data_IF_369466653532
#
_entry.id   IF_369466653532
#
_cell.length_a   1.000
_cell.length_b   1.000
_cell.length_c   1.000
_cell.angle_alpha   90.00
_cell.angle_beta   90.00
_cell.angle_gamma   90.00
#
_symmetry.space_group_name_H-M   'P 1'
#
loop_
_entity.id
_entity.type
_entity.pdbx_description
1 polymer ?
#
# COMPACT_ATOMS: atom_id res chain seq x y z
N UNK A 1 4.36 6.11 -6.30
CA UNK A 1 4.77 6.57 -6.06
C UNK A 1 5.17 7.38 -4.64
N UNK A 2 6.04 7.48 -4.27
CA UNK A 2 6.96 7.86 -2.56
C UNK A 2 6.75 9.60 -2.86
N UNK A 3 6.38 10.08 -1.70
CA UNK A 3 6.23 11.63 -1.17
C UNK A 3 8.15 11.58 -1.39
N UNK A 4 8.98 11.09 -1.36
CA UNK A 4 10.04 11.36 -0.77
C UNK A 4 10.63 11.48 -2.00
N UNK A 5 11.07 9.95 -3.09
CA UNK A 5 11.59 10.12 -4.06
C UNK A 5 11.40 11.06 -5.56
N UNK A 6 10.07 12.06 -5.37
CA UNK A 6 9.38 12.69 -6.45
C UNK A 6 9.62 14.37 -5.91
N UNK A 7 10.65 14.29 -5.13
CA UNK A 7 10.92 15.85 -4.30
C UNK A 7 12.36 16.27 -5.11
N UNK A 8 11.83 16.92 -5.93
CA UNK A 8 13.46 17.58 -6.56
C UNK A 8 14.28 18.38 -5.75
N UNK A 9 13.45 18.51 -4.44
CA UNK A 9 14.18 19.52 -3.48
C UNK A 9 15.76 18.88 -2.75
N UNK A 10 15.44 17.49 -2.69
CA UNK A 10 16.13 16.37 -2.05
C UNK A 10 17.03 15.85 -2.90
N UNK A 11 18.54 15.99 -2.53
CA UNK A 11 19.68 14.91 -3.28
C UNK A 11 19.37 13.72 -2.22
N UNK A 12 20.13 12.38 -3.43
CA UNK A 12 19.73 11.22 -2.99
C UNK A 12 20.12 10.82 -1.40
N UNK A 13 21.21 11.22 -1.17
CA UNK A 13 21.78 11.13 0.41
C UNK A 13 20.56 11.75 1.31
N UNK A 14 20.07 12.60 1.09
CA UNK A 14 18.76 13.52 1.75
C UNK A 14 17.48 12.38 2.16
N UNK A 15 17.21 12.03 0.76
CA UNK A 15 15.90 11.00 0.94
C UNK A 15 16.72 9.32 1.25
N UNK A 16 17.75 9.04 1.13
CA UNK A 16 18.51 7.91 2.17
C UNK A 16 17.89 8.17 3.81
N UNK A 17 19.09 9.15 3.81
CA UNK A 17 18.91 10.00 5.20
C UNK A 17 17.10 9.78 5.53
N UNK A 18 16.32 10.45 5.20
CA UNK A 18 14.73 9.91 5.62
C UNK A 18 14.21 8.33 5.51
N UNK A 19 14.56 8.41 4.16
CA UNK A 19 14.18 6.72 4.55
C UNK A 19 14.20 5.78 5.36
N UNK A 20 16.21 5.87 5.92
CA UNK A 20 16.53 5.62 7.19
C UNK A 20 15.52 5.32 8.35
N UNK A 21 16.00 7.11 8.48
CA UNK A 21 14.78 7.50 9.81
C UNK A 21 13.39 6.90 9.84
N UNK A 22 12.99 6.70 9.20
CA UNK A 22 11.62 6.01 8.74
C UNK A 22 11.19 5.23 9.22
N UNK A 23 12.10 3.93 9.01
CA UNK A 23 12.42 2.22 9.27
C UNK A 23 12.25 2.32 10.65
N UNK A 24 11.32 1.42 11.28
CA UNK A 24 11.16 0.99 12.57
C UNK A 24 11.36 -0.30 13.05
N UNK A 25 11.30 -1.12 14.31
CA UNK A 25 11.86 -2.00 14.86
C UNK A 25 12.29 -3.42 13.39
N UNK A 26 11.80 -4.15 13.05
CA UNK A 26 12.45 -5.59 12.05
C UNK A 26 12.70 -4.94 11.27
N UNK A 27 11.64 -4.07 10.43
CA UNK A 27 12.21 -3.08 9.06
C UNK A 27 13.62 -2.30 9.35
N UNK A 28 13.89 -2.10 10.48
CA UNK A 28 14.77 -1.59 9.77
C UNK A 28 16.64 -2.10 10.04
N UNK A 29 15.96 -3.37 10.23
CA UNK A 29 16.96 -4.36 9.96
C UNK A 29 17.32 -4.69 8.25
N UNK A 30 16.55 -4.32 7.66
CA UNK A 30 16.81 -4.61 6.01
C UNK A 30 18.31 -3.77 5.86
N UNK A 31 18.23 -2.19 6.30
CA UNK A 31 18.95 -1.48 6.03
C UNK A 31 20.78 -1.82 6.05
N UNK A 32 21.62 -1.27 5.06
CA UNK A 32 22.68 -1.80 5.41
C UNK A 32 23.86 -0.36 5.07
N UNK A 33 24.83 -0.04 5.84
CA UNK A 33 25.60 1.08 5.42
C UNK A 33 26.10 1.00 3.99
N UNK A 34 25.74 0.28 3.40
CA UNK A 34 26.32 0.61 1.57
C UNK A 34 25.26 1.07 0.91
N UNK A 35 23.91 1.21 1.42
CA UNK A 35 22.77 0.96 0.92
C UNK A 35 22.82 2.70 0.24
N UNK A 36 22.36 2.66 -1.25
CA UNK A 36 21.65 3.76 -1.81
C UNK A 36 20.30 4.02 -1.10
N UNK A 37 19.05 5.08 -1.66
CA UNK A 37 18.27 5.20 -1.84
C UNK A 37 17.22 4.03 -2.41
N UNK A 38 17.89 4.13 -3.78
CA UNK A 38 17.11 3.16 -4.34
C UNK A 38 17.24 1.43 -4.30
N UNK A 39 18.57 1.10 -3.82
CA UNK A 39 18.64 -0.41 -3.80
C UNK A 39 17.93 -0.35 -2.12
N UNK A 40 17.86 0.55 -1.14
CA UNK A 40 17.30 0.38 0.47
C UNK A 40 15.54 -0.06 -0.14
N UNK A 41 15.09 1.07 -1.11
CA UNK A 41 13.59 1.11 -1.32
C UNK A 41 13.46 -0.12 -2.64
N UNK A 42 14.66 -0.64 -3.44
CA UNK A 42 14.38 -2.12 -3.88
C UNK A 42 14.29 -3.22 -2.28
N UNK A 43 14.91 -3.04 -1.96
CA UNK A 43 15.07 -4.35 -0.98
C UNK A 43 13.78 -4.23 -0.03
N UNK A 44 12.97 -3.00 0.14
CA UNK A 44 11.92 -2.91 0.79
C UNK A 44 10.48 -3.39 -0.05
N UNK A 45 10.72 -2.51 -1.02
CA UNK A 45 9.63 -3.82 -2.40
C UNK A 45 9.78 -5.65 -2.34
N UNK A 46 10.84 -5.59 -2.29
CA UNK A 46 11.34 -7.24 -1.99
C UNK A 46 10.84 -7.92 -1.26
N UNK A 47 11.21 -7.44 -0.07
CA UNK A 47 10.64 -8.53 1.53
C UNK A 47 9.17 -7.82 1.78
N UNK A 48 8.61 -6.70 1.39
CA UNK A 48 7.38 -6.15 1.77
C UNK A 48 6.13 -6.28 0.87
N UNK A 49 6.21 -6.31 -0.55
CA UNK A 49 5.44 -5.45 -1.14
C UNK A 49 5.13 -7.20 -2.15
N UNK A 50 4.89 -8.19 -1.24
CA UNK A 50 3.69 -9.61 -1.98
C UNK A 50 2.39 -9.34 -2.58
N UNK A 51 2.55 -8.90 -3.70
CA UNK A 51 1.57 -8.26 -4.65
C UNK A 51 0.11 -9.29 -4.39
N UNK A 52 0.70 -10.62 -4.50
CA UNK A 52 -0.57 -11.61 -4.35
C UNK A 52 -1.58 -11.39 -2.96
N UNK A 53 -0.89 -11.18 -1.89
CA UNK A 53 -1.25 -11.09 -0.49
C UNK A 53 -2.07 -10.05 -0.58
N UNK A 54 -1.48 -8.59 -1.07
CA UNK A 54 -1.68 -7.13 -0.79
C UNK A 54 -2.89 -7.38 -1.60
N UNK A 55 -3.27 -8.12 -2.97
CA UNK A 55 -4.63 -8.24 -3.40
C UNK A 55 -5.59 -8.89 -2.57
N UNK A 56 -5.26 -10.35 -2.37
CA UNK A 56 -6.24 -10.76 -0.97
C UNK A 56 -6.71 -10.56 0.47
N UNK A 57 -5.87 -9.75 0.64
CA UNK A 57 -5.79 -8.73 2.03
C UNK A 57 -7.32 -7.76 1.17
N UNK A 58 -6.86 -6.97 0.35
CA UNK A 58 -7.85 -5.97 0.53
C UNK A 58 -9.18 -6.50 -0.79
N UNK A 59 -9.39 -7.69 -1.22
CA UNK A 59 -10.36 -8.10 -1.45
C UNK A 59 -10.95 -8.72 0.20
N UNK A 60 -10.72 -9.65 1.18
CA UNK A 60 -11.19 -10.13 2.23
C UNK A 60 -11.23 -8.60 3.01
N UNK A 61 -10.82 -7.95 3.20
CA UNK A 61 -11.15 -6.36 3.89
C UNK A 61 -12.82 -5.68 3.38
N UNK A 62 -12.42 -5.66 1.77
CA UNK A 62 -13.73 -4.62 1.22
C UNK A 62 -14.82 -6.04 1.02
N UNK A 63 -14.74 -7.39 1.23
CA UNK A 63 -16.15 -8.43 1.19
C UNK A 63 -16.42 -8.59 3.01
N UNK A 64 -15.47 -8.20 3.23
CA UNK A 64 -15.66 -8.15 5.31
C UNK A 64 -16.76 -7.00 5.75
N UNK A 65 -16.77 -6.08 4.77
CA UNK A 65 -17.30 -4.83 5.59
C UNK A 65 -18.35 -5.07 6.18
N UNK A 66 -18.79 -4.79 7.62
CA UNK A 66 -20.08 -5.33 8.13
C UNK A 66 -21.24 -4.86 7.45
N UNK A 67 -22.51 -5.86 7.88
CA UNK A 67 -23.61 -5.53 7.67
C UNK A 67 -24.52 -4.42 8.26
N UNK A 68 -24.99 -3.38 7.13
CA UNK A 68 -25.42 -2.49 7.61
C UNK A 68 -26.74 -2.54 8.13
N UNK A 69 -27.10 -2.80 9.26
CA UNK A 69 -28.50 -2.70 9.77
C UNK A 69 -29.41 -2.26 9.89
N UNK A 70 -29.38 -0.93 9.38
CA UNK A 70 -30.34 0.11 9.80
C UNK A 70 -29.71 1.28 8.64
N UNK A 71 -30.59 1.65 7.91
CA UNK A 71 -30.63 3.37 7.58
C UNK A 71 -29.57 4.18 8.45
N UNK A 72 -28.27 4.57 8.20
CA UNK A 72 -27.52 5.65 8.49
C UNK A 72 -26.65 5.56 7.88
N UNK A 73 -26.93 7.65 7.55
CA UNK A 73 -26.11 8.23 6.55
C UNK A 73 -24.49 7.90 6.64
N UNK A 74 -24.10 7.81 7.99
CA UNK A 74 -22.55 7.54 8.21
C UNK A 74 -22.44 6.43 8.17
N UNK A 75 -23.14 5.15 8.60
CA UNK A 75 -22.58 3.86 7.92
C UNK A 75 -22.27 3.44 6.64
N UNK A 76 -23.07 4.63 5.93
CA UNK A 76 -23.12 4.23 4.14
C UNK A 76 -22.19 5.02 3.24
N UNK A 77 -22.07 6.15 3.87
CA UNK A 77 -20.81 6.65 3.46
C UNK A 77 -19.22 6.27 3.99
N UNK A 78 -19.14 5.58 5.00
CA UNK A 78 -18.30 4.68 5.41
C UNK A 78 -18.01 3.24 4.90
N UNK A 79 -19.09 2.57 4.58
CA UNK A 79 -19.32 1.66 3.24
C UNK A 79 -18.49 2.32 1.88
N UNK A 80 -19.40 2.93 1.14
CA UNK A 80 -18.83 3.68 0.27
C UNK A 80 -16.94 4.21 0.37
N UNK A 81 -16.43 4.70 1.60
CA UNK A 81 -15.37 5.36 0.87
C UNK A 81 -14.76 3.93 1.30
N UNK A 82 -14.71 2.90 2.39
CA UNK A 82 -14.35 1.58 2.55
C UNK A 82 -13.91 0.96 0.72
N UNK A 83 -14.77 0.24 0.36
CA UNK A 83 -14.91 -0.08 -0.77
C UNK A 83 -14.00 0.70 -1.76
N UNK A 84 -14.01 2.05 -2.17
CA UNK A 84 -13.30 3.06 -2.97
C UNK A 84 -11.88 2.84 -2.54
N UNK A 85 -11.42 3.04 -1.27
CA UNK A 85 -10.25 2.54 -0.71
C UNK A 85 -9.17 1.36 -1.17
N UNK A 86 -9.98 0.17 -0.98
CA UNK A 86 -9.51 -0.83 -1.38
C UNK A 86 -9.53 -0.92 -3.38
N UNK A 87 -10.51 -0.91 -3.96
CA UNK A 87 -10.76 -0.14 -5.27
C UNK A 87 -9.53 -0.12 -5.92
N UNK A 88 -9.14 1.22 -5.35
CA UNK A 88 -7.71 2.14 -5.42
C UNK A 88 -6.69 1.42 -5.38
N UNK A 89 -6.89 0.76 -4.28
CA UNK A 89 -5.54 0.00 -3.72
C UNK A 89 -4.99 -1.00 -4.86
N UNK A 90 -6.07 -2.09 -4.92
CA UNK A 90 -6.15 -2.94 -6.06
C UNK A 90 -5.46 -2.38 -7.30
N UNK A 91 -6.18 -1.28 -8.04
CA UNK A 91 -5.82 -0.90 -8.91
C UNK A 91 -4.41 -0.30 -9.19
N UNK A 92 -4.14 0.60 -8.08
CA UNK A 92 -2.23 0.76 -8.20
C UNK A 92 -1.47 -0.61 -8.26
N UNK A 93 -1.99 -1.65 -7.59
CA UNK A 93 -1.47 -3.08 -7.65
C UNK A 93 -1.78 -3.75 -9.16
N UNK A 94 -2.28 -2.74 -10.29
CA UNK A 94 -2.54 -3.57 -11.30
C UNK A 94 -3.97 -4.37 -11.82
N UNK A 95 -4.14 -4.61 -10.94
CA UNK A 95 -5.38 -5.32 -11.01
C UNK A 95 -6.68 -4.35 -11.58
N UNK A 96 -7.27 -4.83 -12.69
CA UNK A 96 -8.02 -4.21 -13.42
C UNK A 96 -9.48 -4.13 -13.13
N UNK A 97 -10.53 -3.94 -12.86
CA UNK A 97 -12.11 -4.40 -13.62
C UNK A 97 -12.22 -5.97 -13.78
N UNK A 98 -11.79 -6.21 -15.03
CA UNK A 98 -11.77 -7.71 -15.56
C UNK A 98 -11.18 -8.75 -14.79
N UNK A 99 -10.19 -8.37 -14.19
CA UNK A 99 -9.55 -9.35 -13.39
C UNK A 99 -9.95 -9.61 -12.17
N UNK A 100 -10.90 -8.59 -11.50
CA UNK A 100 -11.69 -8.70 -9.97
C UNK A 100 -12.94 -9.33 -10.69
N UNK A 101 -13.52 -9.11 -11.66
CA UNK A 101 -14.93 -9.97 -12.02
C UNK A 101 -14.58 -11.55 -11.89
N UNK A 102 -13.35 -11.85 -12.62
CA UNK A 102 -12.82 -13.44 -12.06
C UNK A 102 -12.39 -14.04 -11.36
N UNK A 103 -12.08 -13.15 -9.98
CA UNK A 103 -11.48 -13.17 -8.85
C UNK A 103 -12.60 -13.43 -8.01
N UNK A 104 -13.99 -12.77 -8.27
CA UNK A 104 -14.56 -12.32 -7.23
C UNK A 104 -15.85 -13.42 -7.65
N UNK A 105 -16.27 -14.04 -9.01
CA UNK A 105 -17.27 -14.72 -9.74
C UNK A 105 -16.90 -16.31 -9.19
#
# INVERSE_FOLDING_TARGET
MNAIGNNHSLNDTQELCYLKSALKNDVSLIQSDQDSFESLMEALINRYENKRALVDIHITEMLSVPKIQSENPVKLRFLIDTVHSHLRSLKNLKMDSNVLSDVIL
#
